data_IF_754026407976
#
_entry.id   IF_754026407976
#
_cell.length_a   1.000
_cell.length_b   1.000
_cell.length_c   1.000
_cell.angle_alpha   90.00
_cell.angle_beta   90.00
_cell.angle_gamma   90.00
#
_symmetry.space_group_name_H-M   'P 1'
#
loop_
_entity.id
_entity.type
_entity.pdbx_description
1 polymer ?
#
# COMPACT_ATOMS: atom_id res chain seq x y z
N UNK A 1 18.03 19.82 9.67
CA UNK A 1 16.71 19.80 9.06
C UNK A 1 15.63 20.56 9.80
N UNK A 2 14.51 21.56 9.32
CA UNK A 2 13.07 21.54 9.79
C UNK A 2 12.13 20.73 9.70
N UNK A 3 10.77 20.56 9.76
CA UNK A 3 10.25 19.79 9.08
C UNK A 3 9.21 20.59 8.12
N UNK A 4 9.52 22.39 7.96
CA UNK A 4 9.05 22.78 6.56
C UNK A 4 10.11 22.41 5.55
N UNK A 5 11.23 22.08 5.67
CA UNK A 5 12.30 21.66 4.89
C UNK A 5 12.47 20.50 4.38
N UNK A 6 11.28 19.36 4.69
CA UNK A 6 11.21 17.95 4.39
C UNK A 6 10.45 18.00 3.07
N UNK A 7 10.66 16.86 2.90
CA UNK A 7 9.77 16.31 1.46
C UNK A 7 9.41 14.38 1.93
N UNK A 8 8.27 14.44 1.70
CA UNK A 8 7.91 13.02 2.21
C UNK A 8 7.18 12.57 1.06
N UNK A 9 7.49 11.04 0.94
CA UNK A 9 7.32 10.73 -0.30
C UNK A 9 5.95 9.17 0.65
N UNK A 10 4.89 8.53 1.00
CA UNK A 10 4.20 7.69 1.44
C UNK A 10 4.09 6.83 0.39
N UNK A 11 4.63 5.68 0.56
CA UNK A 11 4.66 4.29 -0.28
C UNK A 11 3.42 3.26 -0.10
N UNK A 12 2.58 3.58 1.68
CA UNK A 12 1.50 3.26 1.39
C UNK A 12 0.63 4.21 2.05
N UNK A 13 -0.61 4.16 1.66
CA UNK A 13 -1.78 4.93 1.57
C UNK A 13 -3.08 3.81 1.12
N UNK A 14 -4.28 4.31 1.34
CA UNK A 14 -5.39 3.47 0.90
C UNK A 14 -6.16 4.83 0.13
N UNK A 15 -7.13 4.19 -1.10
CA UNK A 15 -8.07 4.43 -1.59
C UNK A 15 -9.63 3.89 -1.26
N UNK A 16 -10.17 4.63 -0.73
CA UNK A 16 -11.52 4.17 -1.07
C UNK A 16 -12.19 4.42 -2.59
N UNK A 17 -12.39 3.06 -3.28
CA UNK A 17 -13.14 3.28 -4.43
C UNK A 17 -14.23 4.23 -5.18
N UNK A 18 -14.10 4.86 -5.65
CA UNK A 18 -15.34 5.76 -6.05
C UNK A 18 -16.42 4.99 -6.64
N UNK A 19 -17.76 5.15 -6.37
CA UNK A 19 -18.92 4.18 -6.10
C UNK A 19 -18.89 3.80 -8.02
N UNK A 20 -18.71 4.63 -8.98
CA UNK A 20 -19.01 4.37 -9.86
C UNK A 20 -18.03 4.27 -10.97
N UNK A 21 -16.49 3.71 -10.58
CA UNK A 21 -15.66 3.79 -11.28
C UNK A 21 -15.31 2.42 -12.35
N UNK A 22 -16.05 1.54 -11.74
CA UNK A 22 -16.03 0.13 -12.21
C UNK A 22 -16.97 0.31 -13.24
N UNK A 23 -18.16 1.09 -13.65
CA UNK A 23 -19.49 1.52 -14.84
C UNK A 23 -18.74 2.53 -15.73
N UNK A 24 -18.30 2.65 -15.23
CA UNK A 24 -17.26 3.69 -15.95
C UNK A 24 -16.17 3.45 -16.82
N UNK A 25 -15.12 2.18 -16.61
CA UNK A 25 -13.97 1.80 -17.18
C UNK A 25 -14.40 0.43 -18.05
N UNK A 26 -15.66 -0.52 -17.05
CA UNK A 26 -16.16 -1.63 -18.24
C UNK A 26 -16.40 -1.55 -19.48
N UNK A 27 -15.64 -2.43 -20.54
CA UNK A 27 -16.65 -2.35 -21.85
C UNK A 27 -17.77 -2.88 -21.64
N UNK A 28 -18.73 -1.93 -22.27
CA UNK A 28 -20.32 -1.94 -22.36
C UNK A 28 -21.00 -3.00 -22.39
N UNK A 29 -20.75 -4.81 -22.82
CA UNK A 29 -21.17 -5.37 -22.57
C UNK A 29 -21.12 -6.47 -20.97
N UNK A 30 -20.58 -5.66 -20.24
CA UNK A 30 -19.75 -6.24 -19.29
C UNK A 30 -20.79 -5.13 -18.13
N UNK A 31 -21.19 -4.29 -18.32
CA UNK A 31 -21.63 -2.95 -17.72
C UNK A 31 -22.47 -3.82 -16.75
N UNK A 32 -23.88 -5.13 -17.25
CA UNK A 32 -24.35 -5.87 -15.82
C UNK A 32 -23.69 -6.74 -15.03
N UNK A 33 -22.51 -7.00 -14.95
CA UNK A 33 -21.53 -7.71 -14.34
C UNK A 33 -20.42 -7.05 -13.53
N UNK A 34 -20.42 -5.54 -13.43
CA UNK A 34 -19.34 -5.11 -12.98
C UNK A 34 -19.89 -5.16 -11.13
N UNK A 35 -19.25 -4.54 -10.94
CA UNK A 35 -19.18 -4.63 -9.36
C UNK A 35 -19.81 -2.94 -8.88
N UNK A 36 -20.55 -3.13 -8.01
CA UNK A 36 -21.59 -1.78 -7.59
C UNK A 36 -21.59 -1.71 -6.34
N UNK A 37 -21.71 -0.27 -5.91
CA UNK A 37 -22.03 0.22 -4.38
C UNK A 37 -23.34 -0.26 -4.07
N UNK A 38 -24.25 -0.36 -2.89
CA UNK A 38 -25.60 -0.55 -2.60
C UNK A 38 -25.49 -0.23 -1.59
N UNK A 39 -26.56 1.06 -0.83
CA UNK A 39 -27.04 1.00 0.38
C UNK A 39 -27.82 0.07 0.87
N UNK A 40 -27.43 -0.64 1.90
CA UNK A 40 -27.92 -1.68 3.11
C UNK A 40 -29.60 -0.90 3.19
N UNK A 41 -30.41 -1.74 3.98
CA UNK A 41 -31.55 -1.02 4.81
C UNK A 41 -31.07 0.19 6.27
N UNK A 42 -30.25 -0.40 6.35
CA UNK A 42 -29.11 0.14 7.96
C UNK A 42 -28.37 1.84 7.36
N UNK A 43 -28.54 2.01 6.26
CA UNK A 43 -27.78 2.82 5.45
C UNK A 43 -26.27 2.93 5.03
N UNK A 44 -25.50 2.02 5.43
CA UNK A 44 -24.42 1.10 5.12
C UNK A 44 -24.33 1.00 3.46
N UNK A 45 -22.79 1.22 2.79
CA UNK A 45 -22.45 1.55 1.69
C UNK A 45 -22.04 0.14 1.83
N UNK A 46 -21.86 -0.83 0.75
CA UNK A 46 -21.32 -1.98 0.32
C UNK A 46 -21.62 -2.40 -1.19
N UNK A 47 -20.34 -2.42 -1.42
CA UNK A 47 -19.81 -3.00 -2.70
C UNK A 47 -20.37 -4.75 -2.89
N UNK A 48 -21.27 -4.82 -3.89
CA UNK A 48 -21.66 -6.06 -4.59
C UNK A 48 -21.29 -6.48 -6.23
N UNK A 49 -20.04 -7.84 -5.94
CA UNK A 49 -19.76 -8.38 -6.87
C UNK A 49 -20.73 -9.66 -6.87
N UNK A 50 -20.83 -10.14 -8.14
CA UNK A 50 -21.86 -11.69 -8.37
C UNK A 50 -22.29 -11.97 -7.09
N UNK A 51 -23.58 -11.14 -6.91
CA UNK A 51 -24.67 -11.61 -6.05
C UNK A 51 -24.18 -11.33 -4.49
N UNK A 52 -23.25 -11.11 -4.55
CA UNK A 52 -22.31 -11.33 -2.94
C UNK A 52 -21.53 -10.00 -2.35
N UNK A 53 -22.11 -9.36 -1.01
CA UNK A 53 -21.34 -8.27 -0.67
C UNK A 53 -19.80 -8.72 -0.28
N UNK A 54 -18.92 -7.35 -0.91
CA UNK A 54 -17.90 -7.90 -0.63
C UNK A 54 -16.63 -6.41 -0.41
N UNK A 55 -15.68 -6.62 0.69
CA UNK A 55 -15.72 -5.81 2.14
C UNK A 55 -16.15 -5.40 2.49
N UNK A 56 -15.85 -5.06 3.46
CA UNK A 56 -16.50 -3.43 4.31
C UNK A 56 -15.58 -2.12 4.28
N UNK A 57 -15.95 -1.28 4.41
CA UNK A 57 -15.29 0.09 4.73
C UNK A 57 -15.50 0.70 5.73
N UNK A 58 -15.22 -0.12 7.25
CA UNK A 58 -14.89 0.11 8.65
C UNK A 58 -14.18 0.79 9.35
N UNK A 59 -12.79 -0.05 8.87
CA UNK A 59 -11.43 0.91 9.64
C UNK A 59 -10.71 1.31 8.78
N UNK A 60 -10.83 1.35 7.40
CA UNK A 60 -9.97 1.80 6.63
C UNK A 60 -9.91 3.22 6.12
N UNK A 61 -10.93 3.95 6.82
CA UNK A 61 -11.69 5.64 6.63
C UNK A 61 -11.51 6.66 7.30
N UNK A 62 -11.26 5.85 8.55
CA UNK A 62 -11.54 6.82 9.74
C UNK A 62 -10.79 8.26 10.32
N UNK A 63 -9.94 8.48 9.48
CA UNK A 63 -9.19 9.65 9.59
C UNK A 63 -10.24 10.72 9.67
N UNK A 64 -9.44 12.07 10.56
CA UNK A 64 -10.47 12.96 11.02
C UNK A 64 -11.43 12.63 11.97
N UNK A 65 -12.11 11.08 12.09
CA UNK A 65 -12.84 11.00 13.36
C UNK A 65 -12.30 11.18 14.67
N UNK A 66 -13.06 11.21 15.67
CA UNK A 66 -13.03 10.75 16.90
C UNK A 66 -12.79 9.50 17.28
N UNK A 67 -11.40 9.77 18.18
CA UNK A 67 -10.98 7.75 18.69
C UNK A 67 -12.33 6.51 19.34
N UNK A 68 -12.86 7.39 19.81
CA UNK A 68 -14.45 6.96 20.51
C UNK A 68 -15.51 6.42 19.36
N UNK A 69 -15.27 6.75 18.03
CA UNK A 69 -15.69 6.50 16.91
C UNK A 69 -15.20 5.46 16.18
N UNK A 70 -14.19 5.23 16.16
CA UNK A 70 -13.64 4.26 14.96
C UNK A 70 -13.90 2.87 15.83
N UNK A 71 -14.31 2.21 14.85
CA UNK A 71 -14.84 0.51 15.40
C UNK A 71 -14.90 -0.49 13.99
N UNK A 72 -15.24 -1.46 13.83
CA UNK A 72 -15.39 -2.47 12.63
C UNK A 72 -16.44 -2.01 11.73
N UNK A 73 -17.62 -1.05 12.40
CA UNK A 73 -19.06 -0.91 12.01
C UNK A 73 -18.61 -0.03 10.70
N UNK A 74 -19.17 -0.64 9.36
CA UNK A 74 -18.91 -0.05 7.95
C UNK A 74 -19.65 1.28 8.02
N UNK A 75 -18.38 2.31 7.29
CA UNK A 75 -18.97 3.72 6.80
C UNK A 75 -19.76 3.93 5.76
N UNK A 76 -20.72 4.65 5.65
CA UNK A 76 -20.94 4.61 3.93
C UNK A 76 -20.08 6.15 3.42
N UNK A 77 -20.30 6.11 2.38
CA UNK A 77 -18.84 7.65 1.66
C UNK A 77 -19.22 8.73 2.41
N UNK A 78 -20.15 8.63 2.82
CA UNK A 78 -21.57 10.13 3.54
C UNK A 78 -20.34 10.59 4.76
N UNK A 79 -20.03 9.35 5.36
CA UNK A 79 -19.26 9.57 6.97
C UNK A 79 -18.19 9.77 7.04
N UNK A 80 -16.93 9.36 5.58
CA UNK A 80 -16.10 9.79 5.36
C UNK A 80 -15.57 10.85 4.29
N UNK A 81 -14.29 11.36 5.64
CA UNK A 81 -13.77 12.51 4.87
C UNK A 81 -13.37 12.73 3.40
N UNK A 82 -13.93 13.41 2.79
CA UNK A 82 -13.68 13.56 1.37
C UNK A 82 -12.52 12.91 0.39
N UNK A 83 -11.11 13.14 1.10
CA UNK A 83 -10.00 13.03 0.42
C UNK A 83 -9.61 11.95 0.25
N UNK A 84 -10.41 10.98 0.99
CA UNK A 84 -10.33 8.94 0.88
C UNK A 84 -10.99 8.55 -0.54
N UNK A 85 -11.91 9.42 -0.73
CA UNK A 85 -13.04 8.65 -2.37
C UNK A 85 -12.72 9.46 -3.30
N UNK A 86 -12.17 11.37 -3.34
CA UNK A 86 -11.90 12.07 -4.14
C UNK A 86 -10.56 12.55 -4.38
N UNK A 87 -10.26 12.10 -5.45
CA UNK A 87 -8.77 12.36 -5.94
C UNK A 87 -8.28 14.11 -5.67
N UNK A 88 -9.49 14.58 -5.93
CA UNK A 88 -8.84 16.36 -5.89
C UNK A 88 -8.87 17.02 -4.80
N UNK A 89 -10.12 16.33 -3.79
CA UNK A 89 -9.82 16.68 -2.01
C UNK A 89 -8.54 15.72 -1.69
N UNK A 90 -8.30 14.34 -1.90
CA UNK A 90 -7.23 13.66 -1.84
C UNK A 90 -5.64 14.79 -1.80
N UNK A 91 -5.74 14.87 -2.98
CA UNK A 91 -3.79 16.33 -3.43
C UNK A 91 -4.42 17.34 -2.48
N UNK A 92 -6.08 18.02 -2.28
CA UNK A 92 -5.27 18.76 -0.71
C UNK A 92 -4.86 18.62 0.50
N UNK A 93 -5.74 17.20 1.11
CA UNK A 93 -5.45 16.69 1.69
C UNK A 93 -3.62 16.45 2.27
N UNK A 94 -3.25 15.89 1.32
CA UNK A 94 -1.75 15.43 1.08
C UNK A 94 -0.71 16.92 1.24
N UNK A 95 -1.50 17.74 0.63
CA UNK A 95 -0.55 19.19 0.61
C UNK A 95 -0.43 19.60 2.01
N UNK A 96 -2.23 19.55 2.48
CA UNK A 96 -1.87 20.11 3.67
C UNK A 96 -1.10 19.15 5.02
N UNK A 97 -0.71 18.12 4.91
CA UNK A 97 -0.15 17.16 5.25
C UNK A 97 1.41 17.36 5.38
N UNK A 98 1.96 17.99 4.30
CA UNK A 98 2.57 18.58 3.36
C UNK A 98 3.41 17.15 2.95
N UNK A 99 2.95 16.46 2.49
CA UNK A 99 3.23 15.00 1.68
C UNK A 99 3.22 15.28 0.07
N UNK A 100 4.92 15.15 -0.60
CA UNK A 100 4.70 15.00 -2.29
C UNK A 100 4.29 14.32 -2.78
N UNK A 101 4.42 12.86 -2.06
CA UNK A 101 3.69 11.82 -3.42
C UNK A 101 2.70 10.91 -2.58
N UNK A 102 1.94 9.76 -2.84
CA UNK A 102 1.82 8.56 -2.32
C UNK A 102 1.37 7.67 -2.93
N UNK A 103 1.33 6.77 -2.66
CA UNK A 103 1.29 5.09 -3.29
C UNK A 103 -0.16 4.66 -3.00
N UNK A 104 -1.01 4.27 -3.43
CA UNK A 104 -2.40 4.01 -2.72
C UNK A 104 -2.89 3.10 -2.87
N UNK A 105 -2.62 1.69 -1.87
CA UNK A 105 -3.66 0.05 -2.18
C UNK A 105 -4.46 0.29 -2.17
N UNK A 106 -5.72 -0.94 -3.39
CA UNK A 106 -7.24 -0.66 -3.42
C UNK A 106 -7.42 -0.85 -1.53
N UNK A 107 -8.73 -1.08 -1.57
CA UNK A 107 -9.87 -0.81 -0.54
C UNK A 107 -10.78 -2.14 -0.51
N UNK A 108 -11.42 -1.57 -1.65
CA UNK A 108 -12.83 -2.45 -2.33
C UNK A 108 -11.95 -3.98 -2.71
N UNK A 109 -11.13 -4.00 -3.49
CA UNK A 109 -11.11 -5.39 -4.16
C UNK A 109 -9.93 -6.09 -3.35
N UNK A 110 -10.00 -5.77 -1.95
CA UNK A 110 -9.17 -5.80 -1.27
C UNK A 110 -7.54 -5.85 -1.37
N UNK A 111 -6.49 -5.92 -0.82
CA UNK A 111 -5.19 -5.07 -0.79
C UNK A 111 -4.46 -5.71 -1.95
N UNK A 112 -4.87 -7.15 -2.38
CA UNK A 112 -4.00 -7.80 -3.46
C UNK A 112 -5.14 -8.24 -4.39
N UNK A 113 -6.20 -7.56 -4.69
CA UNK A 113 -7.42 -7.96 -5.64
C UNK A 113 -8.06 -9.28 -4.93
N UNK A 114 -8.22 -9.82 -3.64
CA UNK A 114 -8.73 -11.11 -3.52
C UNK A 114 -10.16 -11.11 -3.69
N UNK A 115 -10.63 -10.26 -3.43
CA UNK A 115 -12.14 -9.97 -3.57
C UNK A 115 -12.54 -10.43 -5.08
N UNK A 116 -11.71 -9.77 -6.00
CA UNK A 116 -12.22 -10.25 -7.41
C UNK A 116 -11.31 -11.19 -8.04
N UNK A 117 -10.65 -12.25 -7.28
CA UNK A 117 -9.46 -13.17 -7.56
C UNK A 117 -10.77 -14.56 -6.72
N UNK A 118 -11.00 -14.17 -5.71
CA UNK A 118 -11.88 -15.33 -5.29
C UNK A 118 -12.80 -15.78 -6.54
N UNK A 119 -13.27 -15.78 -7.43
CA UNK A 119 -14.50 -16.17 -8.41
C UNK A 119 -13.59 -16.77 -9.60
N UNK A 120 -12.47 -16.02 -10.01
CA UNK A 120 -11.41 -16.88 -11.23
C UNK A 120 -12.14 -17.44 -12.42
N UNK A 121 -12.64 -16.06 -13.00
CA UNK A 121 -13.77 -15.91 -14.10
C UNK A 121 -13.09 -15.62 -15.12
N UNK A 122 -13.04 -15.22 -16.10
CA UNK A 122 -13.28 -14.51 -17.66
C UNK A 122 -13.51 -12.73 -17.34
N UNK A 123 -14.45 -12.83 -16.52
CA UNK A 123 -15.02 -11.70 -16.26
C UNK A 123 -14.00 -10.75 -15.53
N UNK A 124 -13.67 -11.67 -14.22
CA UNK A 124 -12.61 -11.03 -13.31
C UNK A 124 -11.36 -10.69 -14.20
N UNK A 125 -10.88 -10.71 -15.06
CA UNK A 125 -9.79 -10.46 -16.22
C UNK A 125 -10.50 -8.84 -15.87
N UNK A 126 -11.50 -8.75 -16.97
CA UNK A 126 -12.04 -7.43 -17.47
C UNK A 126 -11.99 -6.49 -16.09
N UNK A 127 -12.94 -6.89 -15.02
CA UNK A 127 -12.64 -6.42 -13.68
C UNK A 127 -11.15 -5.53 -13.21
N UNK A 128 -10.34 -6.63 -13.32
CA UNK A 128 -8.99 -6.39 -12.82
C UNK A 128 -8.50 -5.18 -13.57
N UNK A 129 -8.65 -5.38 -14.77
CA UNK A 129 -8.49 -4.69 -16.34
C UNK A 129 -9.08 -3.10 -15.60
N UNK A 130 -10.20 -2.95 -15.96
CA UNK A 130 -11.04 -1.96 -15.41
C UNK A 130 -10.89 -0.87 -14.05
N UNK A 131 -10.13 -1.50 -12.85
CA UNK A 131 -9.45 -1.29 -12.00
C UNK A 131 -8.50 -0.39 -12.09
N UNK A 132 -7.19 -1.46 -12.63
CA UNK A 132 -6.22 -0.87 -13.01
C UNK A 132 -6.48 0.52 -13.86
N UNK A 133 -7.22 0.54 -14.87
CA UNK A 133 -7.54 1.55 -16.28
C UNK A 133 -7.88 2.90 -15.54
N UNK A 134 -8.84 2.74 -14.42
CA UNK A 134 -9.43 3.91 -13.19
C UNK A 134 -8.19 4.32 -12.47
N UNK A 135 -7.34 3.76 -11.71
CA UNK A 135 -6.33 3.63 -10.70
C UNK A 135 -5.19 4.43 -11.24
N UNK A 136 -4.47 3.88 -12.46
CA UNK A 136 -3.42 4.84 -13.72
C UNK A 136 -3.87 6.00 -14.32
N UNK A 137 -5.28 5.90 -15.14
CA UNK A 137 -5.54 6.47 -16.25
C UNK A 137 -6.18 8.00 -15.52
N UNK A 138 -6.61 7.57 -14.49
CA UNK A 138 -8.39 8.74 -13.55
C UNK A 138 -7.62 9.06 -12.13
N UNK A 139 -7.02 8.13 -11.58
CA UNK A 139 -6.52 8.21 -9.77
C UNK A 139 -5.18 8.81 -10.42
N UNK A 140 -4.11 8.21 -10.06
CA UNK A 140 -3.09 8.67 -10.49
C UNK A 140 -2.49 10.08 -11.72
N UNK A 141 -3.59 9.44 -12.85
CA UNK A 141 -3.31 10.22 -14.43
C UNK A 141 -4.23 11.66 -14.12
N UNK A 142 -4.77 11.80 -13.35
CA UNK A 142 -5.41 13.26 -12.65
C UNK A 142 -4.19 14.26 -12.03
N UNK A 143 -3.17 13.76 -11.15
CA UNK A 143 -2.15 14.70 -10.91
C UNK A 143 -0.81 13.30 -10.96
N UNK A 144 -0.21 13.38 -12.01
CA UNK A 144 1.58 12.75 -12.74
C UNK A 144 2.26 12.42 -11.37
N UNK A 145 2.59 14.00 -10.71
CA UNK A 145 3.59 14.10 -10.13
C UNK A 145 2.94 14.19 -8.48
N UNK A 146 1.89 13.45 -8.21
CA UNK A 146 1.77 13.23 -6.86
C UNK A 146 1.06 12.02 -6.42
N UNK A 147 1.52 10.94 -7.54
CA UNK A 147 0.81 9.36 -7.24
C UNK A 147 2.08 8.62 -7.96
N UNK A 148 2.41 7.41 -7.68
CA UNK A 148 3.00 6.39 -7.94
C UNK A 148 1.89 5.36 -8.08
N UNK A 149 1.93 5.09 -9.12
CA UNK A 149 0.35 4.70 -9.75
C UNK A 149 0.79 2.49 -9.50
N UNK A 150 -0.28 2.01 -8.28
CA UNK A 150 -0.23 0.80 -7.89
C UNK A 150 -0.99 -0.09 -8.84
N UNK A 151 -0.71 -1.33 -9.73
CA UNK A 151 -1.54 -2.30 -10.44
C UNK A 151 -2.29 -3.95 -9.36
N UNK A 152 -3.54 -4.12 -9.66
CA UNK A 152 -3.91 -5.27 -9.20
C UNK A 152 -3.91 -6.23 -9.94
N UNK A 153 -3.46 -7.51 -9.67
CA UNK A 153 -3.02 -9.01 -10.58
C UNK A 153 -4.10 -9.88 -10.34
N UNK A 154 -4.12 -10.92 -11.78
CA UNK A 154 -5.46 -11.98 -11.77
C UNK A 154 -4.72 -13.27 -11.03
N UNK A 155 -4.34 -13.29 -10.10
CA UNK A 155 -3.69 -13.88 -9.25
C UNK A 155 -3.34 -15.56 -9.60
N UNK A 156 -4.71 -16.03 -9.81
CA UNK A 156 -4.69 -17.37 -10.36
C UNK A 156 -4.20 -18.09 -11.74
N UNK A 157 -4.08 -16.82 -12.83
CA UNK A 157 -4.06 -17.12 -13.70
C UNK A 157 -2.53 -16.46 -14.09
N UNK A 158 -1.71 -17.15 -13.93
CA UNK A 158 0.36 -16.47 -14.13
C UNK A 158 0.27 -15.96 -15.67
N UNK A 159 -0.54 -16.64 -16.85
CA UNK A 159 -0.31 -15.77 -17.83
C UNK A 159 -0.68 -14.68 -17.97
N UNK A 160 -1.91 -14.47 -17.61
CA UNK A 160 -2.80 -13.51 -17.74
C UNK A 160 -2.20 -12.20 -17.00
N UNK A 161 -1.67 -12.39 -15.82
CA UNK A 161 -0.74 -12.17 -14.83
C UNK A 161 0.40 -11.35 -15.58
N UNK A 162 1.30 -12.15 -16.51
CA UNK A 162 2.16 -11.81 -17.26
C UNK A 162 1.81 -10.54 -18.54
N UNK A 163 0.52 -11.09 -19.07
CA UNK A 163 -0.34 -9.89 -19.92
C UNK A 163 -0.63 -8.35 -19.37
N UNK A 164 -0.95 -9.10 -18.04
CA UNK A 164 -1.36 -7.45 -17.24
C UNK A 164 -0.59 -6.40 -17.17
N UNK A 165 0.88 -7.33 -16.02
CA UNK A 165 1.97 -6.60 -16.10
C UNK A 165 2.86 -5.78 -16.71
N UNK A 166 2.68 -6.33 -18.11
CA UNK A 166 3.42 -6.03 -19.65
C UNK A 166 2.41 -4.74 -19.87
N UNK A 167 1.12 -4.55 -19.71
CA UNK A 167 -0.31 -3.70 -20.24
C UNK A 167 0.29 -2.82 -19.42
N UNK A 168 -0.17 -2.40 -17.88
CA UNK A 168 0.52 -1.49 -17.21
C UNK A 168 1.29 -1.09 -16.53
N UNK A 169 2.60 -1.66 -17.17
CA UNK A 169 3.88 -0.99 -17.06
C UNK A 169 4.01 -0.10 -18.18
N UNK A 170 3.34 -0.93 -19.67
CA UNK A 170 3.44 0.32 -20.94
C UNK A 170 2.38 1.67 -20.63
N UNK A 171 1.96 1.69 -19.65
CA UNK A 171 0.86 2.78 -19.46
C UNK A 171 2.05 3.59 -17.97
N UNK A 172 3.05 3.00 -17.75
CA UNK A 172 3.95 3.71 -17.04
C UNK A 172 3.63 3.57 -15.23
N UNK A 173 3.18 2.61 -15.22
CA UNK A 173 2.66 2.01 -13.54
C UNK A 173 4.07 0.95 -13.86
N UNK A 174 4.66 1.26 -11.99
CA UNK A 174 6.06 0.98 -11.82
C UNK A 174 5.61 -0.53 -10.53
N UNK A 175 4.46 -0.77 -9.98
CA UNK A 175 4.28 -1.45 -9.14
C UNK A 175 3.16 -2.27 -9.03
N UNK A 176 3.08 -3.82 -8.88
CA UNK A 176 1.82 -4.80 -8.79
C UNK A 176 1.93 -4.74 -7.10
N UNK A 177 0.67 -5.00 -6.69
CA UNK A 177 0.17 -5.34 -5.44
C UNK A 177 -0.21 -7.18 -5.12
N UNK A 178 0.57 -7.53 -4.64
CA UNK A 178 0.44 -9.04 -4.74
C UNK A 178 0.36 -9.72 -3.28
N UNK A 179 -0.58 -11.10 -2.49
CA UNK A 179 -0.12 -11.11 -2.04
C UNK A 179 0.60 -12.08 -0.83
N UNK A 180 0.89 -11.10 0.06
CA UNK A 180 2.09 -11.70 1.21
C UNK A 180 2.27 -13.18 1.28
N UNK A 181 1.50 -13.96 1.87
CA UNK A 181 1.53 -15.42 1.44
C UNK A 181 0.04 -15.84 0.80
N UNK A 182 0.32 -16.40 -0.73
CA UNK A 182 -0.97 -16.92 -1.91
C UNK A 182 -1.51 -17.89 -1.09
N UNK A 183 -0.47 -18.68 -0.78
CA UNK A 183 -1.22 -20.25 0.15
C UNK A 183 -2.49 -19.91 1.00
N UNK A 184 -2.41 -18.65 1.57
CA UNK A 184 -3.87 -18.32 2.53
C UNK A 184 -5.18 -18.25 1.51
N UNK A 185 -4.75 -17.75 0.75
CA UNK A 185 -5.82 -17.34 -0.87
C UNK A 185 -6.00 -19.19 -1.72
N UNK A 186 -5.28 -20.30 -1.16
CA UNK A 186 -5.75 -21.60 -2.28
C UNK A 186 -5.11 -21.00 -2.95
N UNK A 187 -3.74 -19.93 -3.21
CA UNK A 187 -3.05 -20.04 -4.62
C UNK A 187 -1.15 -21.32 -4.20
N UNK A 188 -0.58 -21.44 -4.83
CA UNK A 188 0.77 -21.94 -4.79
C UNK A 188 1.61 -21.24 -4.05
N UNK A 189 2.41 -21.79 -2.91
CA UNK A 189 3.44 -21.36 -2.46
C UNK A 189 4.54 -20.29 -3.36
N UNK A 190 5.12 -19.37 -3.04
CA UNK A 190 5.97 -18.66 -4.13
C UNK A 190 7.63 -19.27 -4.21
N UNK A 191 7.28 -20.67 -3.85
CA UNK A 191 8.69 -21.88 -3.77
C UNK A 191 7.89 -22.24 -5.17
N UNK A 192 6.79 -22.12 -5.71
CA UNK A 192 6.41 -22.65 -6.92
C UNK A 192 6.84 -21.88 -8.00
N UNK A 193 8.18 -22.41 -8.73
CA UNK A 193 8.95 -22.08 -9.44
C UNK A 193 7.64 -22.24 -11.02
N UNK A 194 7.11 -23.02 -11.44
CA UNK A 194 6.37 -23.43 -12.02
C UNK A 194 4.92 -22.31 -12.38
N UNK A 195 4.54 -21.88 -11.42
CA UNK A 195 3.31 -21.62 -11.55
C UNK A 195 4.14 -19.64 -11.02
N UNK A 196 4.84 -19.26 -10.54
CA UNK A 196 5.42 -17.89 -9.83
C UNK A 196 6.58 -17.49 -10.99
N UNK A 197 7.26 -18.68 -11.43
CA UNK A 197 8.60 -17.74 -12.23
C UNK A 197 8.15 -17.11 -13.71
N UNK A 198 7.49 -17.58 -14.12
CA UNK A 198 7.72 -16.65 -15.86
C UNK A 198 6.53 -14.79 -14.95
N UNK A 199 5.52 -15.07 -13.60
CA UNK A 199 5.51 -14.03 -12.81
C UNK A 199 7.01 -12.89 -12.64
N UNK A 200 7.15 -13.64 -11.91
CA UNK A 200 8.29 -13.43 -11.39
C UNK A 200 9.58 -12.51 -12.40
N UNK A 201 10.02 -13.61 -13.73
CA UNK A 201 10.88 -12.83 -14.91
C UNK A 201 9.68 -11.97 -15.27
N UNK A 202 8.82 -11.56 -15.91
CA UNK A 202 7.97 -10.71 -16.43
C UNK A 202 8.25 -9.37 -15.26
N UNK A 203 7.88 -9.30 -14.01
CA UNK A 203 8.27 -8.57 -13.17
C UNK A 203 9.70 -7.49 -13.42
N UNK A 204 11.17 -8.68 -13.19
CA UNK A 204 12.22 -8.04 -13.95
C UNK A 204 12.45 -7.39 -14.75
N UNK A 205 11.68 -7.91 -16.46
CA UNK A 205 11.97 -7.40 -17.07
C UNK A 205 11.40 -6.15 -17.24
N UNK A 206 10.10 -5.87 -17.40
CA UNK A 206 9.08 -4.66 -16.73
C UNK A 206 9.47 -4.02 -15.91
N UNK A 207 10.59 -3.85 -14.88
CA UNK A 207 11.19 -2.95 -13.95
C UNK A 207 10.00 -2.79 -13.01
N UNK A 208 8.87 -3.49 -12.85
CA UNK A 208 7.98 -3.67 -12.20
C UNK A 208 8.38 -4.17 -10.51
N UNK A 209 7.98 -3.01 -9.16
CA UNK A 209 8.32 -3.47 -7.95
C UNK A 209 6.54 -4.32 -7.42
N UNK A 210 6.86 -6.09 -7.28
CA UNK A 210 6.33 -6.48 -5.98
C UNK A 210 5.98 -5.96 -4.73
N UNK A 211 4.43 -5.13 -4.69
CA UNK A 211 4.20 -4.85 -3.00
C UNK A 211 3.45 -5.55 -2.79
N UNK A 212 3.98 -5.73 -1.26
CA UNK A 212 2.86 -6.72 -0.63
C UNK A 212 2.83 -6.46 1.24
N UNK A 213 1.32 -6.23 1.10
CA UNK A 213 0.39 -5.44 2.68
C UNK A 213 0.40 -6.64 3.48
N UNK A 214 0.36 -6.75 4.59
CA UNK A 214 -0.20 -7.05 5.75
C UNK A 214 -1.45 -7.81 5.51
N UNK A 215 -2.64 -6.91 5.17
CA UNK A 215 -3.46 -7.10 5.22
C UNK A 215 -3.98 -8.14 4.57
N UNK A 216 -2.99 -9.00 3.51
CA UNK A 216 -3.36 -10.25 2.74
C UNK A 216 -3.16 -11.24 3.42
N UNK A 217 -2.41 -11.04 4.32
CA UNK A 217 -1.77 -12.94 5.21
C UNK A 217 -2.13 -12.66 6.88
N UNK A 218 -3.07 -11.51 7.40
CA UNK A 218 -3.59 -11.77 8.65
C UNK A 218 -4.06 -13.21 9.32
N UNK A 219 -4.37 -14.20 7.90
CA UNK A 219 -4.99 -15.60 8.16
C UNK A 219 -3.36 -16.50 9.16
N UNK A 220 -2.00 -15.96 8.88
CA UNK A 220 -1.67 -16.51 9.29
C UNK A 220 -1.34 -16.11 10.95
N UNK A 221 -2.20 -15.32 11.52
CA UNK A 221 -1.95 -15.17 13.02
C UNK A 221 -3.20 -16.40 13.59
N UNK A 222 -2.79 -17.64 13.91
CA UNK A 222 -3.93 -18.25 14.66
C UNK A 222 -3.91 -17.34 16.22
N UNK A 223 -4.82 -17.19 16.34
CA UNK A 223 -5.66 -16.63 17.86
C UNK A 223 -6.22 -17.59 18.64
N UNK A 224 -5.98 -17.74 19.82
CA UNK A 224 -6.85 -17.76 20.80
C UNK A 224 -8.51 -17.31 20.47
N UNK A 225 -9.41 -17.98 20.56
CA UNK A 225 -11.01 -17.88 20.45
C UNK A 225 -11.24 -16.55 21.10
N UNK A 226 -10.97 -16.58 22.53
CA UNK A 226 -11.27 -15.15 22.98
C UNK A 226 -10.47 -14.30 23.39
N UNK A 227 -9.19 -13.98 22.26
CA UNK A 227 -8.44 -12.97 22.18
C UNK A 227 -8.68 -11.95 21.61
N UNK A 228 -8.78 -10.96 22.39
CA UNK A 228 -8.48 -9.20 21.99
C UNK A 228 -8.23 -9.32 20.71
N UNK A 229 -9.03 -8.07 19.80
CA UNK A 229 -8.00 -7.78 17.92
C UNK A 229 -7.10 -7.81 18.12
N UNK A 230 -6.47 -6.59 19.46
CA UNK A 230 -5.05 -5.91 19.93
C UNK A 230 -4.50 -6.87 19.41
N UNK A 231 -4.57 -8.12 20.04
CA UNK A 231 -3.33 -9.07 19.75
C UNK A 231 -3.07 -9.77 18.16
N UNK A 232 -4.23 -9.26 17.30
CA UNK A 232 -3.37 -9.42 15.86
C UNK A 232 -3.23 -8.44 15.01
N UNK A 233 -3.65 -7.54 15.78
CA UNK A 233 -2.81 -6.05 15.14
C UNK A 233 -1.09 -6.08 15.51
N UNK A 234 -1.66 -5.75 16.76
CA UNK A 234 0.42 -6.26 17.46
C UNK A 234 0.70 -6.35 16.68
N UNK A 235 0.00 -7.96 16.24
CA UNK A 235 1.06 -9.19 15.40
C UNK A 235 1.36 -9.02 14.17
N UNK A 236 0.40 -8.08 13.57
CA UNK A 236 0.70 -7.94 11.78
C UNK A 236 2.03 -7.67 11.50
N UNK A 237 2.60 -7.10 11.96
CA UNK A 237 4.25 -6.80 10.92
C UNK A 237 4.79 -8.22 11.40
N UNK A 238 4.49 -9.13 11.61
CA UNK A 238 4.92 -10.61 11.78
C UNK A 238 4.81 -11.16 10.60
N UNK A 239 3.71 -10.66 9.63
CA UNK A 239 3.05 -11.63 8.34
C UNK A 239 4.38 -11.33 7.50
N UNK A 240 4.88 -9.73 7.17
CA UNK A 240 6.07 -9.84 6.72
C UNK A 240 7.33 -10.70 7.01
N UNK A 241 7.86 -10.45 7.70
CA UNK A 241 8.73 -11.55 8.21
C UNK A 241 8.25 -13.00 7.95
N UNK A 242 7.18 -13.76 7.73
CA UNK A 242 7.16 -14.71 6.82
C UNK A 242 6.82 -14.84 6.09
N UNK A 243 7.05 -13.51 4.82
CA UNK A 243 6.27 -13.73 3.43
C UNK A 243 8.20 -13.32 3.20
N UNK A 244 8.76 -12.95 3.64
CA UNK A 244 10.01 -12.13 3.20
C UNK A 244 11.19 -13.85 3.67
N UNK A 245 10.83 -14.59 4.76
CA UNK A 245 11.21 -16.25 4.90
C UNK A 245 10.95 -16.80 2.99
N UNK A 246 9.90 -16.80 3.01
CA UNK A 246 9.31 -17.52 1.35
C UNK A 246 10.14 -16.82 0.15
N UNK A 247 10.32 -15.93 0.69
CA UNK A 247 11.00 -15.29 -0.72
C UNK A 247 12.74 -15.19 -0.73
N UNK A 248 13.29 -14.95 0.28
CA UNK A 248 14.54 -15.21 0.00
C UNK A 248 15.33 -16.56 0.61
N UNK A 249 14.18 -17.38 0.77
CA UNK A 249 14.96 -19.30 1.06
C UNK A 249 14.32 -19.59 0.08
N UNK A 250 13.39 -19.62 -0.90
CA UNK A 250 12.84 -19.60 -2.12
C UNK A 250 13.85 -19.55 -3.25
N UNK A 251 12.82 -19.83 -4.74
CA UNK A 251 13.45 -19.63 -5.60
C UNK A 251 13.91 -18.29 -5.99
N UNK A 252 12.88 -17.26 -5.57
CA UNK A 252 12.27 -15.72 -6.00
C UNK A 252 13.59 -14.79 -6.23
N UNK A 253 14.21 -14.64 -4.86
CA UNK A 253 15.70 -14.17 -4.81
C UNK A 253 16.69 -14.12 -5.28
N UNK A 254 16.65 -15.41 -5.60
CA UNK A 254 18.28 -16.30 -6.01
C UNK A 254 18.15 -16.67 -7.27
N UNK A 255 17.31 -17.11 -8.20
CA UNK A 255 17.14 -17.07 -9.54
C UNK A 255 16.32 -15.94 -10.05
N UNK A 256 16.03 -14.71 -9.95
CA UNK A 256 15.71 -13.01 -10.13
C UNK A 256 16.11 -12.07 -9.36
N UNK A 257 17.83 -11.48 -10.09
CA UNK A 257 18.48 -10.86 -9.16
C UNK A 257 17.83 -9.34 -9.62
N UNK A 258 17.16 -9.18 -10.33
CA UNK A 258 16.32 -7.64 -10.95
C UNK A 258 14.70 -7.40 -10.34
N UNK A 259 14.60 -8.64 -9.70
CA UNK A 259 13.37 -8.47 -8.82
C UNK A 259 13.01 -7.72 -7.58
N UNK A 260 12.14 -7.16 -7.49
CA UNK A 260 12.29 -6.22 -6.18
C UNK A 260 10.60 -6.23 -5.60
N UNK A 261 11.01 -6.56 -3.92
CA UNK A 261 9.74 -6.08 -3.36
C UNK A 261 9.59 -5.16 -2.57
N UNK A 262 8.48 -4.56 -2.22
CA UNK A 262 8.32 -3.32 -0.91
C UNK A 262 7.05 -4.43 0.04
N UNK A 263 7.38 -3.98 1.43
CA UNK A 263 6.68 -4.98 2.37
C UNK A 263 5.97 -3.20 3.19
N UNK A 264 4.50 -3.76 2.87
CA UNK A 264 3.43 -2.69 3.25
C UNK A 264 2.71 -2.87 4.63
N UNK A 265 3.41 -1.87 5.28
CA UNK A 265 2.33 -1.90 6.68
C UNK A 265 3.14 -2.82 7.41
N UNK A 266 4.51 -3.61 7.05
CA UNK A 266 5.12 -4.86 7.54
C UNK A 266 5.98 -4.08 8.83
N UNK A 267 6.17 -3.12 8.82
CA UNK A 267 7.37 -2.43 9.85
C UNK A 267 8.39 -2.57 9.66
N UNK A 268 9.29 -2.32 10.30
CA UNK A 268 11.25 -2.26 9.66
C UNK A 268 11.83 -3.34 11.41
N UNK A 269 10.82 -3.22 12.03
CA UNK A 269 11.08 -3.76 13.45
C UNK A 269 11.76 -5.36 13.65
N UNK A 270 11.57 -6.32 12.75
CA UNK A 270 11.42 -7.18 12.70
C UNK A 270 12.87 -7.86 11.78
N UNK A 271 13.17 -7.00 11.13
CA UNK A 271 15.01 -6.98 9.99
C UNK A 271 15.41 -7.50 10.69
N UNK A 272 16.09 -6.79 11.21
CA UNK A 272 17.55 -6.63 12.07
C UNK A 272 17.87 -8.02 12.71
N UNK A 273 16.25 -8.57 13.56
CA UNK A 273 16.63 -9.80 14.02
C UNK A 273 16.57 -10.49 12.97
N UNK A 274 15.77 -10.97 12.27
CA UNK A 274 15.63 -11.65 11.10
C UNK A 274 16.73 -11.94 10.30
N UNK A 275 17.71 -11.09 9.54
CA UNK A 275 18.94 -10.90 8.85
C UNK A 275 19.88 -11.90 9.89
N UNK A 276 20.05 -11.70 10.87
CA UNK A 276 20.81 -12.44 11.86
C UNK A 276 21.00 -13.35 11.86
N UNK A 277 19.24 -13.71 11.82
CA UNK A 277 19.04 -15.55 11.91
C UNK A 277 19.20 -16.10 10.82
N UNK A 278 19.11 -15.41 9.89
CA UNK A 278 19.27 -15.83 8.53
C UNK A 278 20.70 -16.38 8.41
N UNK A 279 21.70 -15.11 8.80
CA UNK A 279 23.30 -15.45 7.65
C UNK A 279 23.49 -16.93 9.07
N UNK A 280 23.18 -16.65 10.30
CA UNK A 280 23.70 -18.21 11.29
C UNK A 280 23.07 -19.55 10.78
N UNK A 281 21.66 -19.10 10.54
CA UNK A 281 21.35 -20.27 9.54
C UNK A 281 22.07 -20.67 8.18
N UNK A 282 22.51 -19.93 7.61
CA UNK A 282 22.72 -20.31 6.47
C UNK A 282 24.24 -20.48 6.54
N UNK A 283 25.02 -19.96 7.66
CA UNK A 283 26.48 -20.83 8.09
C UNK A 283 26.43 -21.63 8.78
N UNK A 284 25.05 -21.69 10.26
CA UNK A 284 25.59 -23.43 10.69
C UNK A 284 25.12 -24.12 10.04
N UNK A 285 23.99 -24.64 9.38
CA UNK A 285 23.16 -25.48 8.38
C UNK A 285 23.78 -25.86 7.30
N UNK A 286 24.86 -25.55 6.68
CA UNK A 286 25.45 -25.96 5.31
C UNK A 286 24.51 -26.99 4.72
N UNK A 287 24.34 -28.12 5.75
CA UNK A 287 23.74 -29.52 4.60
C UNK A 287 22.67 -29.20 4.42
N UNK A 288 21.73 -28.42 4.41
CA UNK A 288 20.62 -27.89 3.99
C UNK A 288 20.83 -27.59 2.10
N UNK A 289 22.11 -27.06 1.73
CA UNK A 289 22.84 -27.21 0.58
C UNK A 289 22.30 -26.18 -0.27
N UNK A 290 21.77 -25.28 0.42
CA UNK A 290 21.48 -23.57 0.33
C UNK A 290 22.40 -23.03 -0.33
N UNK A 291 22.03 -22.74 -1.31
CA UNK A 291 23.65 -21.39 -2.08
C UNK A 291 22.94 -20.07 -2.48
N UNK A 292 23.60 -19.34 -1.99
CA UNK A 292 23.69 -18.06 -1.86
C UNK A 292 24.91 -17.14 -2.67
N UNK A 293 25.58 -18.06 -3.33
CA UNK A 293 26.94 -17.91 -3.44
C UNK A 293 27.57 -17.54 -2.71
N UNK A 294 28.82 -16.27 -3.20
CA UNK A 294 29.76 -15.54 -2.43
C UNK A 294 28.93 -14.19 -0.88
N UNK A 295 27.76 -14.56 -1.59
CA UNK A 295 27.01 -13.07 -0.29
C UNK A 295 26.46 -14.05 0.54
N UNK A 296 25.79 -13.10 1.64
CA UNK A 296 25.17 -13.74 3.06
C UNK A 296 23.71 -13.42 2.54
N UNK A 297 22.82 -14.41 2.99
CA UNK A 297 21.16 -13.99 2.93
C UNK A 297 20.94 -12.46 3.02
N UNK A 298 21.43 -11.55 3.99
CA UNK A 298 21.35 -10.45 4.07
C UNK A 298 21.73 -9.74 3.63
N UNK A 299 22.73 -10.03 2.68
CA UNK A 299 23.03 -8.91 1.55
C UNK A 299 22.27 -9.50 0.17
N UNK A 300 21.94 -10.62 0.13
CA UNK A 300 20.46 -10.77 -1.09
C UNK A 300 19.51 -9.85 -0.40
N UNK A 301 18.87 -10.14 0.50
CA UNK A 301 17.69 -9.42 0.79
C UNK A 301 17.46 -7.59 0.77
N UNK A 302 18.88 -7.01 0.78
CA UNK A 302 18.79 -5.78 1.00
C UNK A 302 18.99 -5.16 -0.55
N UNK A 303 19.62 -6.16 -0.97
CA UNK A 303 19.28 -5.91 -2.78
C UNK A 303 17.96 -6.25 -3.41
N UNK A 304 17.20 -6.65 -3.15
CA UNK A 304 15.91 -7.16 -2.87
C UNK A 304 15.00 -6.21 -2.80
N UNK A 305 14.62 -5.70 -1.44
CA UNK A 305 13.80 -5.00 -0.89
C UNK A 305 13.98 -3.48 -0.45
N UNK A 306 12.53 -3.28 -0.64
CA UNK A 306 12.47 -2.48 0.31
C UNK A 306 11.12 -2.57 1.81
N UNK A 307 11.26 -1.76 2.58
CA UNK A 307 10.09 -2.14 3.59
C UNK A 307 10.05 -0.51 4.34
N UNK A 308 8.90 -0.82 4.66
CA UNK A 308 8.26 0.70 5.08
C UNK A 308 7.76 0.48 6.17
N UNK A 309 7.33 1.81 7.27
CA UNK A 309 6.59 1.99 8.58
C UNK A 309 5.91 2.93 8.66
N UNK A 310 4.93 3.27 9.20
CA UNK A 310 4.55 4.52 10.02
C UNK A 310 4.85 4.82 10.88
N UNK A 311 4.97 4.56 12.01
CA UNK A 311 6.02 4.90 13.39
C UNK A 311 6.71 3.19 13.76
N UNK A 312 8.06 3.82 14.06
CA UNK A 312 8.93 2.67 14.63
C UNK A 312 10.28 3.03 15.56
N UNK A 313 9.69 4.03 16.24
CA UNK A 313 10.77 4.94 17.06
C UNK A 313 12.22 3.67 17.72
N UNK A 314 12.16 2.91 17.85
CA UNK A 314 13.19 2.09 18.13
C UNK A 314 14.07 1.26 17.11
N UNK A 315 13.43 0.56 15.96
CA UNK A 315 14.08 0.22 15.63
C UNK A 315 14.29 1.37 14.45
N UNK A 316 14.30 2.42 14.05
CA UNK A 316 15.10 3.55 13.34
C UNK A 316 16.37 4.07 14.21
N UNK A 317 16.85 3.69 15.46
CA UNK A 317 17.99 3.68 16.29
C UNK A 317 18.70 2.36 15.51
N UNK A 318 18.53 1.59 14.70
CA UNK A 318 19.07 0.30 13.74
C UNK A 318 19.06 0.49 12.59
N UNK A 319 18.29 1.69 12.30
CA UNK A 319 18.93 2.21 10.43
C UNK A 319 19.35 1.61 9.97
N UNK A 320 20.88 1.81 10.25
CA UNK A 320 22.02 1.13 9.35
C UNK A 320 22.58 -0.18 9.45
N UNK A 321 21.84 -0.71 10.77
CA UNK A 321 21.87 -2.50 10.74
C UNK A 321 20.50 -2.69 10.34
N UNK A 322 19.58 -2.20 9.88
CA UNK A 322 18.40 -3.26 8.83
C UNK A 322 19.02 -3.01 7.44
N UNK A 323 19.49 -1.25 7.01
CA UNK A 323 19.89 -1.04 6.04
C UNK A 323 19.19 0.38 5.38
N UNK A 324 20.18 1.27 5.90
CA UNK A 324 19.33 2.37 5.56
C UNK A 324 18.59 2.92 3.98
N UNK A 325 19.12 2.52 3.08
CA UNK A 325 18.62 2.29 1.57
C UNK A 325 17.67 0.90 1.16
N UNK A 326 17.18 0.48 2.42
CA UNK A 326 15.86 -0.33 2.38
C UNK A 326 14.73 -0.17 2.94
N UNK A 327 14.53 1.48 3.84
CA UNK A 327 13.88 1.95 4.45
C UNK A 327 13.01 3.13 3.89
N UNK A 328 12.05 2.89 3.65
CA UNK A 328 10.59 3.83 3.39
C UNK A 328 10.10 4.37 4.63
N UNK A 329 9.05 5.61 4.38
CA UNK A 329 8.26 5.74 5.56
C UNK A 329 6.75 5.76 4.47
N UNK A 330 6.12 5.41 5.60
CA UNK A 330 4.56 5.60 5.18
C UNK A 330 3.43 6.38 5.44
N UNK A 331 2.83 6.63 5.09
CA UNK A 331 1.68 7.54 5.78
C UNK A 331 0.12 6.80 6.34
N UNK A 332 -0.24 5.61 6.08
CA UNK A 332 -1.09 4.59 6.32
C UNK A 332 -2.72 5.54 5.89
N UNK A 333 -2.13 6.88 5.25
CA UNK A 333 -4.17 7.50 5.22
C UNK A 333 -4.89 6.53 4.22
N UNK A 334 -6.30 6.51 4.91
CA UNK A 334 -6.89 7.23 6.06
C UNK A 334 -6.97 6.35 7.25
N UNK A 335 -6.10 5.20 7.38
CA UNK A 335 -6.54 4.31 8.79
C UNK A 335 -6.34 5.31 9.75
N UNK A 336 -6.81 4.62 11.31
CA UNK A 336 -6.11 4.85 12.57
C UNK A 336 -4.98 5.22 13.08
N UNK A 337 -4.05 4.43 12.23
CA UNK A 337 -2.67 4.45 12.69
C UNK A 337 -1.71 5.96 11.73
N UNK A 338 -2.59 6.69 10.81
CA UNK A 338 -1.78 7.56 10.05
C UNK A 338 -1.20 8.73 10.64
N UNK A 339 -0.33 9.51 10.23
CA UNK A 339 0.03 11.05 11.21
C UNK A 339 -0.65 11.93 9.52
N UNK A 340 -1.52 11.86 10.32
CA UNK A 340 -2.92 13.56 9.32
C UNK A 340 -3.21 14.18 10.43
N UNK A 341 -3.09 15.61 10.37
CA UNK A 341 -2.84 16.17 9.37
C UNK A 341 -1.15 16.54 9.79
N UNK A 342 -0.27 15.73 10.59
CA UNK A 342 1.32 16.60 11.40
C UNK A 342 2.36 15.54 11.29
N UNK A 343 2.25 15.06 9.62
CA UNK A 343 3.41 13.81 9.40
C UNK A 343 4.57 14.28 9.35
N UNK A 344 4.75 15.46 8.74
CA UNK A 344 6.13 16.33 9.20
C UNK A 344 7.11 16.08 10.39
N UNK A 345 5.95 16.54 11.37
CA UNK A 345 6.30 17.20 12.65
C UNK A 345 6.71 16.13 13.32
N UNK A 346 6.22 15.10 13.43
CA UNK A 346 6.13 13.30 14.07
C UNK A 346 7.07 13.27 13.47
N UNK A 347 7.15 12.61 12.39
CA UNK A 347 8.43 11.51 11.32
C UNK A 347 9.64 12.58 11.44
N UNK A 348 9.73 14.18 11.89
CA UNK A 348 11.15 14.29 12.01
C UNK A 348 11.24 14.33 13.33
N UNK A 349 10.12 13.84 14.19
CA UNK A 349 10.50 13.92 15.51
C UNK A 349 11.07 12.25 15.94
N UNK A 350 10.70 11.14 15.74
CA UNK A 350 10.59 9.92 15.90
C UNK A 350 12.50 9.85 15.13
N UNK A 351 12.55 10.42 13.72
CA UNK A 351 14.35 10.36 13.17
C UNK A 351 15.57 11.17 13.75
N UNK A 352 14.94 12.46 14.61
CA UNK A 352 15.75 13.45 15.37
C UNK A 352 16.31 12.64 16.34
N UNK A 353 15.30 11.49 17.08
CA UNK A 353 15.23 11.75 18.58
C UNK A 353 16.07 9.53 18.51
N UNK A 354 15.96 9.07 16.88
CA UNK A 354 16.69 8.05 16.54
C UNK A 354 18.46 8.99 16.45
N UNK A 355 18.76 9.69 16.36
CA UNK A 355 19.81 10.70 15.93
C UNK A 355 19.77 10.40 14.71
N UNK A 356 19.03 10.45 13.71
CA UNK A 356 19.29 11.03 12.21
C UNK A 356 19.52 12.14 11.80
N UNK A 357 20.78 12.12 10.68
CA UNK A 357 21.17 13.20 10.17
C UNK A 357 20.33 13.61 8.76
N UNK A 358 20.35 14.85 8.06
CA UNK A 358 19.70 15.31 7.48
C UNK A 358 19.65 14.02 5.86
N UNK A 359 20.90 13.32 6.25
CA UNK A 359 21.20 12.28 4.85
C UNK A 359 19.93 11.15 5.28
N UNK A 360 19.84 10.53 6.10
CA UNK A 360 19.08 9.30 6.78
C UNK A 360 17.83 9.99 6.34
N UNK A 361 17.36 11.15 6.70
CA UNK A 361 16.44 11.57 6.58
C UNK A 361 15.81 11.80 5.41
N UNK A 362 16.27 12.54 4.54
CA UNK A 362 16.06 12.32 3.14
C UNK A 362 15.97 11.30 2.48
N UNK A 363 16.71 10.03 2.39
CA UNK A 363 17.04 8.64 2.32
C UNK A 363 15.24 8.22 2.59
N UNK A 364 15.12 8.21 4.16
CA UNK A 364 13.99 7.39 4.62
C UNK A 364 12.41 7.86 3.97
N UNK A 365 12.67 9.21 4.01
CA UNK A 365 11.35 10.14 3.75
C UNK A 365 10.87 9.78 2.56
N UNK A 366 11.90 10.33 1.39
CA UNK A 366 11.68 10.20 0.39
C UNK A 366 12.41 9.29 -0.99
N UNK A 367 14.03 9.51 -0.84
CA UNK A 367 14.47 9.27 -1.75
C UNK A 367 14.98 7.64 -2.07
N UNK A 368 14.68 6.70 -0.88
CA UNK A 368 14.86 5.26 -1.07
C UNK A 368 13.46 5.02 -1.93
N UNK A 369 12.23 5.42 -1.54
CA UNK A 369 11.29 4.67 -2.51
C UNK A 369 11.23 5.42 -3.85
N UNK A 370 11.77 6.85 -3.66
CA UNK A 370 11.75 7.17 -5.83
C UNK A 370 12.80 6.30 -6.75
N UNK A 371 13.75 5.88 -5.77
CA UNK A 371 14.96 5.05 -6.21
C UNK A 371 14.69 3.86 -6.44
N UNK A 372 13.54 3.28 -5.93
CA UNK A 372 13.32 1.56 -5.94
C UNK A 372 12.61 1.71 -6.71
N UNK A 373 11.48 2.49 -6.91
CA UNK A 373 9.85 2.49 -7.69
C UNK A 373 10.68 2.94 -8.95
N UNK A 374 11.57 3.35 -9.63
CA UNK A 374 12.62 4.58 -10.71
C UNK A 374 11.24 5.40 -11.36
N UNK A 375 11.03 5.89 -10.02
CA UNK A 375 9.85 7.35 -10.29
C UNK A 375 10.75 8.44 -9.66
N UNK A 376 10.54 9.79 -10.68
CA UNK A 376 11.49 11.09 -10.21
C UNK A 376 10.41 12.00 -9.90
N UNK A 377 10.46 12.01 -8.54
CA UNK A 377 9.52 13.18 -7.76
C UNK A 377 9.62 14.66 -8.39
N UNK A 378 10.57 14.87 -9.12
CA UNK A 378 11.36 16.15 -9.48
C UNK A 378 10.80 16.52 -10.95
N UNK A 379 10.44 15.67 -12.04
CA UNK A 379 10.05 15.44 -13.44
C UNK A 379 9.28 16.30 -13.92
N UNK A 380 8.00 16.81 -12.37
CA UNK A 380 6.86 17.70 -12.87
C UNK A 380 6.71 19.37 -11.60
N UNK A 381 7.72 18.32 -10.55
CA UNK A 381 7.47 19.26 -9.35
C UNK A 381 8.74 19.64 -8.86
N UNK A 382 9.31 21.22 -9.20
CA UNK A 382 10.82 21.28 -8.83
C UNK A 382 11.10 21.26 -7.23
N UNK A 383 12.03 20.85 -6.99
CA UNK A 383 12.44 20.60 -5.50
C UNK A 383 12.10 21.72 -4.44
N UNK A 384 11.92 22.65 -4.88
CA UNK A 384 11.44 23.52 -3.86
C UNK A 384 10.21 24.26 -3.53
N UNK A 385 9.24 23.62 -4.69
CA UNK A 385 8.00 23.37 -4.99
C UNK A 385 7.70 22.26 -4.13
N UNK A 386 8.39 21.22 -3.57
CA UNK A 386 7.85 19.55 -2.79
C UNK A 386 8.13 19.78 -1.65
N UNK A 387 8.50 21.25 -1.13
CA UNK A 387 9.13 20.85 -0.14
C UNK A 387 7.25 20.97 1.11
N UNK A 388 7.39 20.93 2.53
CA UNK A 388 6.31 20.69 3.49
C UNK A 388 5.59 21.98 3.49
N UNK A 389 6.59 23.09 3.17
CA UNK A 389 6.55 24.54 3.56
C UNK A 389 5.89 24.77 2.41
N UNK A 390 6.24 24.60 1.45
CA UNK A 390 5.28 24.43 -0.07
C UNK A 390 4.46 24.19 -0.86
N UNK A 391 4.11 22.86 -0.30
CA UNK A 391 3.01 22.34 0.08
C UNK A 391 1.69 22.92 0.83
N UNK A 392 2.01 23.29 1.86
CA UNK A 392 1.10 23.64 3.18
C UNK A 392 0.77 24.94 2.37
N UNK A 393 1.33 25.59 2.09
CA UNK A 393 1.04 26.96 1.36
C UNK A 393 -0.16 26.86 0.30
N UNK A 394 -0.25 25.59 -0.30
CA UNK A 394 -1.75 25.37 -1.06
C UNK A 394 -2.67 24.94 -1.24
N UNK A 395 -2.96 24.88 0.64
CA UNK A 395 -3.99 24.07 1.01
C UNK A 395 -4.17 24.69 2.89
N UNK A 396 -4.21 25.76 2.58
CA UNK A 396 -4.46 26.76 3.94
C UNK A 396 -5.78 26.56 4.55
N UNK A 397 -6.61 26.70 3.42
CA UNK A 397 -8.32 26.64 4.00
C UNK A 397 -8.27 24.79 3.67
N UNK A 398 -7.64 24.33 3.78
CA UNK A 398 -8.32 22.45 3.98
C UNK A 398 -8.45 22.35 6.01
N UNK A 399 -9.83 22.24 6.18
CA UNK A 399 -9.90 22.15 7.50
C UNK A 399 -9.29 20.47 8.00
N UNK A 400 -8.91 20.93 9.03
CA UNK A 400 -7.88 19.53 9.95
C UNK A 400 -8.76 19.07 11.29
N UNK A 401 -9.89 20.13 11.44
CA UNK A 401 -10.97 19.40 12.82
C UNK A 401 -11.24 17.89 13.28
N UNK A 402 -10.78 17.54 14.16
CA UNK A 402 -11.62 16.20 14.55
C UNK A 402 -13.11 16.28 14.24
N UNK A 403 -14.00 15.47 13.69
CA UNK A 403 -15.61 15.90 13.14
C UNK A 403 -15.76 14.14 13.25
N UNK A 404 -16.95 13.75 14.20
CA UNK A 404 -18.24 12.76 14.29
C UNK A 404 -18.60 12.37 12.91
N UNK A 405 -18.76 10.91 12.65
CA UNK A 405 -19.76 10.35 11.08
C UNK A 405 -20.50 10.80 11.17
N UNK A 406 -21.53 11.52 12.20
CA UNK A 406 -23.07 12.22 11.85
C UNK A 406 -22.50 13.19 11.20
N UNK A 407 -21.46 13.93 11.69
CA UNK A 407 -21.52 15.46 11.01
C UNK A 407 -20.90 15.25 9.55
N UNK A 408 -20.26 14.65 9.33
CA UNK A 408 -19.81 13.80 7.79
C UNK A 408 -20.87 13.71 7.33
N UNK A 409 -22.19 12.63 7.55
CA UNK A 409 -23.04 12.36 7.04
C UNK A 409 -23.83 13.95 6.70
N UNK A 410 -23.80 14.41 7.55
CA UNK A 410 -24.79 15.81 7.37
C UNK A 410 -24.04 16.40 6.19
N UNK A 411 -22.54 16.98 6.06
CA UNK A 411 -22.26 17.97 5.10
C UNK A 411 -22.42 17.87 4.18
N UNK A 412 -22.26 15.80 3.69
CA UNK A 412 -22.23 15.06 2.50
C UNK A 412 -23.32 15.52 1.90
N UNK A 413 -24.68 15.64 2.65
CA UNK A 413 -25.69 15.51 1.96
C UNK A 413 -26.55 17.02 1.54
N UNK A 414 -26.09 17.92 2.81
CA UNK A 414 -25.96 19.55 2.50
C UNK A 414 -25.08 20.24 0.78
N UNK A 415 -23.65 19.27 0.47
CA UNK A 415 -22.89 19.61 -0.65
C UNK A 415 -24.04 18.94 -1.92
N UNK A 416 -24.47 17.91 -1.80
CA UNK A 416 -25.32 17.16 -2.90
C UNK A 416 -26.62 17.89 -3.39
N UNK A 417 -26.92 18.30 -2.04
CA UNK A 417 -28.68 19.63 -2.15
C UNK A 417 -28.15 20.55 -2.50
N UNK A 418 -26.75 20.97 -2.64
CA UNK A 418 -26.49 22.06 -3.36
C UNK A 418 -25.51 22.24 -4.91
N UNK A 419 -25.40 20.70 -5.39
CA UNK A 419 -24.91 20.50 -6.47
C UNK A 419 -25.97 20.37 -7.26
N UNK A 420 -27.20 20.31 -7.09
CA UNK A 420 -28.78 20.17 -7.65
C UNK A 420 -29.16 21.35 -8.05
N UNK A 421 -28.51 22.28 -7.62
CA UNK A 421 -28.92 23.74 -7.63
C UNK A 421 -28.65 24.52 -8.86
#
# INVERSE_FOLDING_TARGET
MKADDLILVSIDDHVVEPPDMFLRHVPAKYRDEAPIVVTDDKGVDQWMYQGRPQGVSGLNAVVSWPAEEWGRDPAGFAEMRPGVYDVHERVRDMNRNGILASMCFPTFTGFSARHLNMHREEVTLVMVSAYNDWHIDEWAGSYPDRFIPIAILPTWNPEAMCAEIRRVAAKGCRAVTMPELPHLEGLPSYHDEDYWGPVFRTLSEENVVMCLHIGTGFGAISMAPNAPIDNMIILATQVSAMCAQDLLWGPAMRNYPDLKFAFSEGGIGWIPFYLDRSDRHYSNQKWLRRDFGSQLPSEVFREHSLACYVTDKTSLKLRHEIGIDIIAWECDYPHSDCFWPDAPEQVLAELTAAGADDADINKITWANACRFFSWDPFARTPRDQATVKALRAKALDVDVSIRSRAEWARRYHEKQLAGQT
#
